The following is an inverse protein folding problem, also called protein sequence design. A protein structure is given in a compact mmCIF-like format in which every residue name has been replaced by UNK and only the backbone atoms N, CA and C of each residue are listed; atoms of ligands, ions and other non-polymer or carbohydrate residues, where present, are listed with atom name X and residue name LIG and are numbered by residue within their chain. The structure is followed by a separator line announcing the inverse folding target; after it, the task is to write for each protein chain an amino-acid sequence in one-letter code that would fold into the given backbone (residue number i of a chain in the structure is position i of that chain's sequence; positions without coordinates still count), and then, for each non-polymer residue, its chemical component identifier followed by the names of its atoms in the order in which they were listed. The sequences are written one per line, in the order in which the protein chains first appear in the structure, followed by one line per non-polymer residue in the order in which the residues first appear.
data_IF_671459264186
#
_entry.id   IF_671459264186
#
_cell.length_a   1.000
_cell.length_b   1.000
_cell.length_c   1.000
_cell.angle_alpha   90.00
_cell.angle_beta   90.00
_cell.angle_gamma   90.00
#
_symmetry.space_group_name_H-M   'P 1'
#
loop_
_entity.id
_entity.type
_entity.pdbx_description
1 polymer ?
#
# COMPACT_ATOMS: atom_id res chain seq x y z
N UNK A 1 -52.44 -9.88 42.40
CA UNK A 1 -52.07 -9.49 41.42
C UNK A 1 -51.50 -10.79 40.88
N UNK A 2 -52.18 -11.63 39.23
CA UNK A 2 -52.39 -13.40 39.21
C UNK A 2 -50.81 -13.58 38.52
N UNK A 3 -50.59 -14.68 39.26
CA UNK A 3 -49.58 -15.38 38.28
C UNK A 3 -49.57 -16.09 36.64
N UNK A 4 -51.04 -15.47 36.64
CA UNK A 4 -50.48 -15.53 34.77
C UNK A 4 -50.21 -14.32 34.09
N UNK A 5 -49.25 -13.53 34.60
CA UNK A 5 -48.84 -12.70 33.60
C UNK A 5 -47.53 -12.92 33.59
N UNK A 6 -46.62 -13.84 34.73
CA UNK A 6 -45.31 -14.19 34.50
C UNK A 6 -45.61 -15.09 33.66
N UNK A 7 -46.55 -16.52 33.45
CA UNK A 7 -46.41 -17.62 32.47
C UNK A 7 -46.76 -16.65 30.94
N UNK A 8 -47.02 -15.78 31.02
CA UNK A 8 -47.09 -15.04 30.04
C UNK A 8 -45.67 -14.48 28.75
N UNK A 9 -45.03 -13.68 30.47
CA UNK A 9 -43.76 -13.45 29.69
C UNK A 9 -42.67 -14.36 29.85
N UNK A 10 -42.82 -15.76 30.62
CA UNK A 10 -42.35 -16.96 30.17
C UNK A 10 -42.43 -17.49 28.69
N UNK A 11 -43.85 -17.50 28.31
CA UNK A 11 -43.51 -18.06 26.94
C UNK A 11 -43.71 -17.52 25.74
N UNK A 12 -43.67 -16.00 26.07
CA UNK A 12 -42.88 -14.34 24.78
C UNK A 12 -41.38 -15.28 24.97
N UNK A 13 -40.85 -15.46 26.03
CA UNK A 13 -39.12 -15.90 25.64
C UNK A 13 -38.77 -16.84 25.11
N UNK A 14 -39.55 -17.74 25.18
CA UNK A 14 -39.63 -18.65 24.43
C UNK A 14 -39.72 -19.19 22.47
N UNK A 15 -40.51 -17.91 22.40
CA UNK A 15 -41.23 -17.85 21.37
C UNK A 15 -40.38 -16.60 20.54
N UNK A 16 -39.85 -15.74 20.93
CA UNK A 16 -38.49 -14.87 20.38
C UNK A 16 -38.39 -16.12 19.22
N UNK A 17 -39.21 -15.45 17.90
CA UNK A 17 -38.32 -15.54 16.53
C UNK A 17 -37.20 -15.29 16.29
N UNK A 18 -36.17 -16.43 16.16
CA UNK A 18 -34.55 -15.98 16.07
C UNK A 18 -34.77 -15.08 14.35
N UNK A 19 -34.59 -13.95 14.81
CA UNK A 19 -34.04 -12.88 14.08
C UNK A 19 -32.99 -12.60 13.25
N UNK A 20 -31.80 -13.23 13.55
CA UNK A 20 -30.29 -13.93 13.45
C UNK A 20 -30.41 -15.22 12.60
N UNK A 21 -31.58 -16.03 12.56
CA UNK A 21 -31.14 -17.22 11.20
C UNK A 21 -31.04 -16.56 9.87
N UNK A 22 -31.26 -15.20 9.55
CA UNK A 22 -30.71 -14.84 8.15
C UNK A 22 -29.16 -14.30 7.66
N UNK A 23 -28.40 -15.07 8.50
CA UNK A 23 -26.87 -14.16 8.39
C UNK A 23 -26.22 -15.31 7.27
N UNK A 24 -25.62 -15.00 6.28
CA UNK A 24 -25.15 -15.47 5.21
C UNK A 24 -24.06 -14.56 5.15
N UNK A 25 -22.74 -15.33 5.34
CA UNK A 25 -21.47 -15.02 5.61
C UNK A 25 -20.55 -14.73 4.58
N UNK A 26 -21.22 -14.92 3.42
CA UNK A 26 -20.88 -14.86 1.79
C UNK A 26 -21.49 -13.42 1.14
N UNK A 27 -22.17 -12.94 1.79
CA UNK A 27 -23.30 -11.71 1.27
C UNK A 27 -23.08 -9.98 1.39
N UNK A 28 -22.49 -10.29 2.92
CA UNK A 28 -22.42 -9.02 3.61
C UNK A 28 -20.93 -7.93 2.93
N UNK A 29 -19.92 -8.90 2.17
CA UNK A 29 -18.76 -8.11 1.93
C UNK A 29 -18.83 -7.28 0.68
N UNK A 30 -19.43 -7.38 -0.25
CA UNK A 30 -20.05 -7.11 -1.25
C UNK A 30 -20.55 -6.03 -1.62
N UNK A 31 -20.54 -4.90 -0.26
CA UNK A 31 -21.48 -3.86 -0.63
C UNK A 31 -20.18 -2.40 -0.53
N UNK A 32 -19.50 -2.77 -0.33
CA UNK A 32 -18.08 -1.34 -0.69
C UNK A 32 -18.45 -0.82 -1.23
N UNK A 33 -18.85 -1.04 -2.49
CA UNK A 33 -18.57 -0.43 -3.56
C UNK A 33 -19.88 -0.06 -4.53
N UNK A 34 -20.50 0.69 -4.10
CA UNK A 34 -21.74 1.31 -4.80
C UNK A 34 -22.46 2.23 -4.16
N UNK A 35 -22.31 3.82 -4.52
CA UNK A 35 -23.04 5.05 -4.34
C UNK A 35 -24.78 5.13 -4.33
N UNK A 36 -25.07 5.56 -3.65
CA UNK A 36 -26.51 6.03 -3.44
C UNK A 36 -27.25 4.65 -2.93
N UNK A 37 -28.10 5.40 -1.05
CA UNK A 37 -29.31 6.54 -0.99
C UNK A 37 -29.19 6.71 0.13
N UNK A 38 -29.18 7.86 0.74
CA UNK A 38 -29.75 8.40 2.18
C UNK A 38 -30.64 7.67 3.01
N UNK A 39 -30.08 6.93 3.87
CA UNK A 39 -31.41 6.40 5.17
C UNK A 39 -30.66 6.50 6.44
N UNK A 40 -30.89 7.57 6.94
CA UNK A 40 -30.65 8.00 8.29
C UNK A 40 -31.86 7.41 9.18
N UNK A 41 -31.47 6.63 9.78
CA UNK A 41 -32.12 5.89 10.89
C UNK A 41 -31.36 5.14 12.20
N UNK A 42 -31.43 5.35 13.43
CA UNK A 42 -31.16 4.91 14.52
C UNK A 42 -29.67 5.68 15.34
N UNK A 43 -30.06 6.79 16.33
CA UNK A 43 -30.83 6.28 17.44
C UNK A 43 -29.58 5.90 18.67
N UNK A 44 -29.18 6.93 19.40
CA UNK A 44 -28.47 6.93 20.58
C UNK A 44 -28.32 5.40 21.17
N UNK A 45 -27.41 5.05 21.87
CA UNK A 45 -27.92 4.70 23.29
C UNK A 45 -26.18 5.01 24.29
N UNK A 46 -26.08 6.23 25.06
CA UNK A 46 -24.78 7.17 25.41
C UNK A 46 -24.82 5.74 26.57
N UNK A 47 -24.07 5.55 27.03
CA UNK A 47 -22.68 5.49 28.12
C UNK A 47 -21.16 5.24 28.03
N UNK A 48 -20.65 6.60 28.60
CA UNK A 48 -19.32 7.18 28.56
C UNK A 48 -19.03 8.24 28.70
N UNK A 49 -18.22 8.49 30.06
CA UNK A 49 -17.97 9.67 30.44
C UNK A 49 -17.04 10.45 29.48
N UNK A 50 -17.06 11.58 28.85
CA UNK A 50 -16.11 12.22 27.99
C UNK A 50 -16.13 13.59 28.29
N UNK A 51 -14.62 14.68 28.38
CA UNK A 51 -14.67 15.53 28.94
C UNK A 51 -15.33 16.31 27.88
N UNK A 52 -15.57 17.61 27.62
CA UNK A 52 -16.08 18.32 26.71
C UNK A 52 -15.49 19.02 26.29
N UNK A 53 -14.61 19.37 25.04
CA UNK A 53 -13.93 20.17 24.50
C UNK A 53 -15.12 20.64 23.71
N UNK A 54 -14.92 22.37 23.00
CA UNK A 54 -15.40 23.14 22.69
C UNK A 54 -15.63 22.65 20.94
N UNK A 55 -16.94 22.81 20.41
CA UNK A 55 -17.15 22.48 18.95
C UNK A 55 -16.28 23.79 17.83
N UNK A 56 -15.76 22.68 16.90
CA UNK A 56 -15.74 23.31 15.61
C UNK A 56 -16.55 22.22 14.71
N UNK A 57 -16.14 22.59 13.88
CA UNK A 57 -17.32 21.71 12.36
C UNK A 57 -15.93 21.16 11.94
N UNK A 58 -15.54 20.06 12.31
CA UNK A 58 -14.36 18.91 12.47
C UNK A 58 -15.03 18.18 11.53
N UNK A 59 -14.44 18.00 10.05
CA UNK A 59 -14.80 16.34 9.32
C UNK A 59 -14.71 15.24 10.38
N UNK A 60 -15.02 13.86 9.78
CA UNK A 60 -15.47 12.73 10.84
C UNK A 60 -14.12 12.30 11.21
N UNK A 61 -13.56 13.14 12.71
CA UNK A 61 -12.40 12.72 13.56
C UNK A 61 -12.23 11.09 13.29
N UNK A 62 -13.18 10.57 13.38
CA UNK A 62 -12.93 9.14 13.50
C UNK A 62 -13.12 7.99 12.26
N UNK A 63 -12.82 8.78 11.04
CA UNK A 63 -12.68 8.19 9.91
C UNK A 63 -11.86 6.91 9.77
N UNK A 64 -12.09 5.73 9.57
CA UNK A 64 -10.87 4.26 9.77
C UNK A 64 -11.15 3.60 11.19
N UNK A 65 -11.17 4.63 11.65
CA UNK A 65 -11.09 4.33 13.54
C UNK A 65 -12.03 2.50 13.62
N UNK A 66 -13.10 2.40 13.58
CA UNK A 66 -13.80 0.92 13.42
C UNK A 66 -13.05 -0.10 12.30
N UNK A 67 -12.40 0.26 11.21
CA UNK A 67 -11.98 -0.33 10.73
C UNK A 67 -10.91 -1.17 10.69
N UNK A 68 -10.30 0.01 11.47
CA UNK A 68 -8.80 -0.54 12.40
C UNK A 68 -9.38 -1.55 13.40
N UNK A 69 -9.83 -1.15 14.22
CA UNK A 69 -10.39 -2.31 15.59
C UNK A 69 -10.83 -3.67 14.83
N UNK A 70 -11.92 -3.47 13.76
CA UNK A 70 -12.45 -4.59 12.83
C UNK A 70 -10.94 -5.99 12.27
N UNK A 71 -9.97 -4.99 11.12
CA UNK A 71 -8.78 -5.42 10.69
C UNK A 71 -8.50 -5.92 11.55
N UNK A 72 -7.70 -5.15 12.90
CA UNK A 72 -7.32 -5.80 14.13
C UNK A 72 -7.70 -7.50 14.28
N UNK A 73 -9.46 -7.27 14.99
CA UNK A 73 -9.71 -8.39 15.21
C UNK A 73 -9.23 -9.76 14.26
N UNK A 74 -9.53 -9.36 13.06
CA UNK A 74 -9.32 -10.35 12.10
C UNK A 74 -7.94 -10.71 12.12
N UNK A 75 -6.88 -9.93 12.33
CA UNK A 75 -5.73 -10.41 12.00
C UNK A 75 -5.13 -11.52 13.02
N UNK A 76 -5.56 -11.06 14.50
CA UNK A 76 -5.52 -11.20 15.63
C UNK A 76 -5.98 -12.91 15.74
N UNK A 77 -7.12 -12.74 15.18
CA UNK A 77 -7.37 -14.27 15.26
C UNK A 77 -6.61 -15.16 14.04
N UNK A 78 -6.67 -14.45 12.75
CA UNK A 78 -5.96 -15.71 12.14
C UNK A 78 -4.54 -15.79 12.45
N UNK A 79 -3.63 -15.10 13.22
CA UNK A 79 -2.51 -15.23 13.57
C UNK A 79 -2.47 -16.54 14.64
N UNK A 80 -3.52 -16.20 16.02
CA UNK A 80 -3.49 -17.32 16.86
C UNK A 80 -3.96 -18.82 16.42
N UNK A 81 -4.42 -18.70 15.43
CA UNK A 81 -4.64 -19.71 14.13
C UNK A 81 -3.77 -20.55 13.60
N UNK A 82 -2.69 -19.76 12.91
CA UNK A 82 -2.19 -20.25 11.79
C UNK A 82 -0.62 -19.57 11.91
N UNK A 83 -0.52 -18.62 12.85
CA UNK A 83 0.49 -18.20 12.83
C UNK A 83 1.43 -18.13 14.27
N UNK A 84 1.46 -18.67 15.28
CA UNK A 84 1.23 -18.37 16.79
C UNK A 84 2.74 -17.72 17.04
N UNK A 85 3.85 -18.18 16.61
CA UNK A 85 5.22 -17.27 16.17
C UNK A 85 5.04 -16.12 15.89
N UNK A 86 4.31 -15.95 14.91
CA UNK A 86 4.42 -14.50 14.64
C UNK A 86 3.82 -13.43 15.30
N UNK A 87 2.52 -14.64 16.45
CA UNK A 87 1.50 -13.69 16.76
C UNK A 87 2.88 -13.29 17.94
N UNK A 88 3.88 -13.68 18.65
CA UNK A 88 4.38 -13.62 19.64
C UNK A 88 5.30 -12.33 19.23
N UNK A 89 5.51 -12.23 17.85
CA UNK A 89 6.70 -10.95 17.62
C UNK A 89 6.07 -9.80 17.95
N UNK A 90 4.74 -9.48 18.13
CA UNK A 90 4.11 -8.01 18.35
C UNK A 90 4.07 -7.97 19.57
N UNK A 91 4.87 -6.10 19.74
CA UNK A 91 4.89 -5.78 20.87
C UNK A 91 3.58 -5.11 21.23
N UNK A 92 4.00 -5.06 22.50
CA UNK A 92 2.69 -4.49 23.44
C UNK A 92 2.20 -3.27 23.01
N UNK A 93 1.01 -2.75 23.53
CA UNK A 93 0.30 -1.92 23.02
C UNK A 93 0.91 -0.27 23.86
N UNK A 94 0.64 0.74 22.62
CA UNK A 94 1.12 2.06 23.35
C UNK A 94 0.58 2.87 23.98
N UNK A 95 1.34 3.60 25.42
CA UNK A 95 0.10 4.10 26.49
C UNK A 95 0.17 5.67 25.75
N UNK A 96 -0.84 6.27 26.05
CA UNK A 96 -0.93 7.60 25.81
C UNK A 96 0.04 8.93 26.06
N UNK A 97 0.81 8.31 27.01
CA UNK A 97 1.74 9.21 27.32
C UNK A 97 2.92 9.01 25.93
N UNK A 98 3.43 7.83 25.69
CA UNK A 98 4.23 6.88 24.17
C UNK A 98 3.80 8.14 23.26
N UNK A 99 2.39 7.85 23.47
CA UNK A 99 1.54 8.59 21.62
C UNK A 99 1.60 9.80 21.88
N UNK A 100 1.64 10.91 23.11
CA UNK A 100 1.73 12.47 23.34
C UNK A 100 3.26 12.54 22.74
N UNK A 101 4.35 11.68 23.09
CA UNK A 101 5.29 12.16 22.85
C UNK A 101 5.79 11.81 21.82
N UNK A 102 5.55 10.45 20.97
CA UNK A 102 5.35 10.56 19.42
C UNK A 102 5.35 11.67 18.89
N UNK A 103 4.05 11.85 19.05
CA UNK A 103 3.44 12.87 18.05
C UNK A 103 4.13 14.46 18.01
N UNK A 104 4.88 14.56 19.47
CA UNK A 104 5.19 15.28 19.63
C UNK A 104 6.87 15.73 18.77
N UNK A 105 7.54 14.55 19.22
CA UNK A 105 9.02 14.02 18.19
C UNK A 105 8.83 14.53 16.76
N UNK A 106 7.54 13.73 16.31
CA UNK A 106 6.92 13.67 14.68
C UNK A 106 6.43 15.58 14.51
N UNK A 107 6.05 16.40 15.26
CA UNK A 107 5.95 17.71 14.80
C UNK A 107 4.37 18.10 14.11
N UNK A 108 3.62 16.64 13.80
CA UNK A 108 2.67 16.99 13.56
C UNK A 108 1.91 16.06 14.58
N UNK A 109 0.26 15.84 14.25
CA UNK A 109 -0.88 15.46 14.70
C UNK A 109 -0.82 14.00 13.58
N UNK A 110 -1.22 12.62 14.37
CA UNK A 110 -1.43 11.78 13.52
C UNK A 110 -2.61 11.80 13.08
N UNK A 111 -3.81 10.71 11.96
CA UNK A 111 -4.75 10.31 11.90
C UNK A 111 -5.30 9.53 13.32
N UNK A 112 -6.58 9.36 13.53
CA UNK A 112 -6.86 8.98 14.97
C UNK A 112 -6.48 7.48 14.18
N UNK A 113 -7.18 7.02 13.30
CA UNK A 113 -7.13 5.59 12.90
C UNK A 113 -5.36 5.21 13.43
N UNK A 114 -4.69 6.15 13.32
CA UNK A 114 -3.38 5.06 13.26
C UNK A 114 -3.00 5.71 14.97
N UNK A 115 -3.32 6.15 15.36
CA UNK A 115 -3.15 6.36 16.73
C UNK A 115 -4.02 5.19 17.70
N UNK A 116 -5.38 5.01 17.03
CA UNK A 116 -6.14 4.00 18.10
C UNK A 116 -5.13 2.33 17.18
N UNK A 117 -4.27 2.38 16.42
CA UNK A 117 -3.62 1.35 15.83
C UNK A 117 -2.52 1.30 17.23
N UNK A 118 -2.13 2.30 17.26
CA UNK A 118 -0.78 2.02 18.11
C UNK A 118 -1.05 1.80 19.57
N UNK A 119 -2.54 1.95 19.61
CA UNK A 119 -3.22 1.51 21.03
C UNK A 119 -3.26 0.13 21.38
N UNK A 120 -3.32 -0.53 19.76
CA UNK A 120 -3.78 -1.83 19.84
C UNK A 120 -2.51 -2.97 19.48
N UNK A 121 -1.14 -2.30 19.51
CA UNK A 121 -0.03 -3.13 19.25
C UNK A 121 1.40 -1.91 18.74
N UNK A 122 2.26 -2.27 19.13
CA UNK A 122 3.80 -1.19 18.95
C UNK A 122 4.33 -1.79 18.12
N UNK A 123 4.04 -2.21 17.26
CA UNK A 123 4.66 -2.80 15.60
C UNK A 123 5.08 -4.31 16.21
N UNK A 124 6.45 -5.17 15.56
CA UNK A 124 6.78 -6.13 15.61
C UNK A 124 7.91 -5.85 16.41
N UNK A 125 8.71 -6.49 17.90
CA UNK A 125 10.35 -6.49 18.00
C UNK A 125 11.11 -7.14 17.62
N UNK A 126 11.79 -6.18 17.21
CA UNK A 126 13.19 -6.77 16.35
C UNK A 126 14.27 -7.55 17.32
N UNK A 127 13.88 -7.62 18.89
CA UNK A 127 14.65 -8.63 19.68
C UNK A 127 14.50 -10.04 19.81
N UNK A 128 13.19 -9.90 19.31
CA UNK A 128 12.85 -11.78 19.06
C UNK A 128 12.54 -12.00 17.77
N UNK A 129 13.02 -11.21 16.83
CA UNK A 129 13.21 -11.96 15.45
C UNK A 129 14.08 -12.91 15.52
N UNK A 130 13.96 -14.55 15.97
CA UNK A 130 13.87 -15.41 15.71
C UNK A 130 14.05 -15.86 14.44
N UNK A 131 14.49 -14.99 13.58
CA UNK A 131 14.15 -15.41 12.19
C UNK A 131 12.91 -14.83 11.15
N UNK A 132 12.03 -14.67 12.50
CA UNK A 132 10.43 -14.18 11.90
C UNK A 132 10.26 -13.38 10.48
N UNK A 133 9.50 -13.52 9.59
CA UNK A 133 9.53 -12.61 8.93
C UNK A 133 8.39 -11.67 9.36
N UNK A 134 8.48 -10.31 8.41
CA UNK A 134 7.31 -9.36 9.26
C UNK A 134 5.75 -9.69 8.23
N UNK A 135 4.96 -9.34 9.52
CA UNK A 135 3.71 -9.66 9.67
C UNK A 135 2.93 -9.35 8.39
N UNK A 136 3.61 -8.92 7.30
CA UNK A 136 2.41 -7.81 6.20
C UNK A 136 3.24 -8.43 4.99
N UNK A 137 3.54 -10.02 5.39
CA UNK A 137 3.35 -10.75 3.82
C UNK A 137 4.96 -10.66 3.57
N UNK A 138 6.22 -10.60 5.11
CA UNK A 138 7.18 -10.26 4.94
C UNK A 138 7.78 -8.80 4.80
N UNK A 139 6.63 -7.76 4.79
CA UNK A 139 7.09 -6.40 5.17
C UNK A 139 6.85 -6.37 6.94
N UNK A 140 7.91 -5.58 7.77
CA UNK A 140 7.67 -5.53 9.22
C UNK A 140 7.32 -4.28 9.04
N UNK A 141 6.24 -4.82 10.61
CA UNK A 141 5.03 -3.57 11.13
C UNK A 141 5.84 -2.76 12.02
N UNK A 142 6.72 -1.46 11.86
CA UNK A 142 7.66 -0.86 12.83
C UNK A 142 7.10 -0.20 14.07
N UNK A 143 8.14 -0.05 14.77
CA UNK A 143 7.12 0.71 16.15
C UNK A 143 7.40 2.38 16.53
N UNK A 144 6.93 2.42 17.23
CA UNK A 144 7.05 4.15 17.31
C UNK A 144 8.24 4.74 17.32
N UNK A 145 9.27 3.99 18.00
CA UNK A 145 10.78 4.51 18.06
C UNK A 145 11.46 4.48 16.39
N UNK A 146 11.50 3.05 15.88
CA UNK A 146 11.67 3.04 14.74
C UNK A 146 11.12 4.09 13.46
N UNK A 147 10.05 4.36 13.68
CA UNK A 147 9.30 5.45 12.56
C UNK A 147 9.53 6.35 13.03
N UNK A 148 10.09 7.00 14.54
CA UNK A 148 10.36 8.21 14.80
C UNK A 148 11.87 8.62 14.27
N UNK A 149 12.56 7.53 14.06
CA UNK A 149 14.43 7.50 13.52
C UNK A 149 13.64 7.52 11.91
N UNK A 150 13.26 6.91 11.33
CA UNK A 150 12.87 6.48 9.63
C UNK A 150 12.17 7.90 9.12
N UNK A 151 11.38 8.18 10.17
CA UNK A 151 10.40 9.55 9.67
C UNK A 151 11.68 10.75 9.40
N UNK A 152 12.80 10.73 10.81
CA UNK A 152 13.36 12.42 11.06
C UNK A 152 14.52 12.03 9.69
N UNK A 153 15.07 10.78 9.14
CA UNK A 153 16.03 10.68 7.86
C UNK A 153 14.93 10.80 6.75
N UNK A 154 13.75 10.76 6.42
CA UNK A 154 13.13 11.33 5.27
C UNK A 154 12.97 12.70 5.66
N UNK A 155 13.02 13.23 6.83
CA UNK A 155 12.79 14.89 6.57
C UNK A 155 13.68 15.03 6.42
N UNK A 156 15.05 14.24 6.86
CA UNK A 156 16.34 15.20 6.25
C UNK A 156 16.73 14.89 4.98
N UNK A 157 16.23 14.06 4.44
CA UNK A 157 16.16 14.10 2.90
C UNK A 157 15.64 15.06 2.12
N UNK A 158 14.28 15.16 2.66
CA UNK A 158 12.89 16.11 1.90
C UNK A 158 14.19 17.81 2.39
N UNK A 159 14.50 18.10 3.33
CA UNK A 159 15.31 19.30 3.49
C UNK A 159 16.31 19.14 2.45
N UNK A 160 17.45 18.36 1.83
CA UNK A 160 18.50 18.34 1.10
C UNK A 160 17.92 18.43 0.07
N UNK A 161 16.54 17.70 -0.51
CA UNK A 161 15.73 17.89 -2.36
C UNK A 161 15.17 19.46 -2.21
N UNK A 162 14.42 20.25 -0.96
CA UNK A 162 14.50 21.63 -0.94
C UNK A 162 15.73 23.34 -1.31
N UNK A 163 16.46 22.44 -0.64
CA UNK A 163 18.23 22.99 -0.73
C UNK A 163 18.42 22.76 -1.91
N UNK A 164 18.42 21.62 -2.31
CA UNK A 164 19.16 21.39 -3.96
C UNK A 164 18.27 21.98 -5.00
N UNK A 165 17.28 22.49 -4.89
CA UNK A 165 15.70 23.20 -5.87
C UNK A 165 16.77 24.20 -6.69
N UNK A 166 16.42 24.57 -8.11
CA UNK A 166 17.08 25.51 -8.08
C UNK A 166 15.93 27.13 -7.52
N UNK A 167 16.58 27.54 -6.26
CA UNK A 167 16.18 29.10 -6.35
C UNK A 167 16.10 29.96 -7.54
N UNK A 168 14.92 30.14 -7.68
CA UNK A 168 14.87 31.52 -9.14
C UNK A 168 15.06 32.57 -8.21
N UNK A 169 16.22 33.16 -9.32
CA UNK A 169 16.98 34.85 -7.98
C UNK A 169 15.69 35.48 -7.95
N UNK A 170 15.46 35.30 -6.78
CA UNK A 170 14.76 36.64 -6.15
C UNK A 170 15.29 38.02 -6.71
N UNK A 171 14.67 38.73 -7.69
CA UNK A 171 15.26 40.06 -7.80
C UNK A 171 15.25 41.06 -6.65
N UNK A 172 16.18 41.54 -6.16
CA UNK A 172 16.06 41.97 -4.49
C UNK A 172 15.35 43.65 -5.40
N UNK A 173 14.67 44.05 -4.47
CA UNK A 173 13.54 45.09 -4.63
C UNK A 173 15.22 46.25 -5.07
N UNK A 174 15.34 46.66 -6.37
CA UNK A 174 16.49 47.45 -6.12
C UNK A 174 16.31 48.87 -5.42
N UNK A 175 17.20 48.78 -4.28
CA UNK A 175 17.06 49.71 -3.44
C UNK A 175 17.85 50.92 -3.82
N UNK A 176 17.25 52.04 -4.08
CA UNK A 176 17.47 53.70 -4.57
C UNK A 176 18.61 53.86 -4.09
N UNK A 177 19.90 54.41 -4.99
CA UNK A 177 21.01 54.51 -4.62
C UNK A 177 21.19 56.25 -4.16
N UNK A 178 21.79 55.88 -3.34
CA UNK A 178 21.58 57.50 -2.28
C UNK A 178 23.61 57.95 -2.60
N UNK A 179 24.13 58.35 -3.21
CA UNK A 179 25.35 58.55 -3.68
C UNK A 179 25.97 59.18 -2.23
N UNK A 180 27.18 58.86 -1.82
CA UNK A 180 28.24 60.20 -1.13
C UNK A 180 29.77 59.07 -0.98
N UNK A 181 30.96 59.72 -0.81
CA UNK A 181 32.21 59.50 -1.44
C UNK A 181 33.10 58.75 -0.55
N UNK A 182 33.89 58.35 -1.21
CA UNK A 182 35.56 58.31 -1.17
C UNK A 182 35.97 58.40 0.06
N UNK A 183 37.20 57.87 0.67
CA UNK A 183 38.20 57.71 1.25
C UNK A 183 38.75 56.27 1.36
N UNK A 184 39.96 56.10 0.84
CA UNK A 184 40.56 54.72 1.22
C UNK A 184 41.42 54.47 2.17
N UNK A 185 42.37 53.56 2.35
CA UNK A 185 44.13 52.98 2.67
C UNK A 185 43.81 51.95 2.49
N UNK A 186 45.21 51.77 1.89
CA UNK A 186 45.81 50.60 2.22
C UNK A 186 46.21 49.78 2.95
N UNK A 187 46.52 48.75 3.35
CA UNK A 187 47.42 47.61 3.86
C UNK A 187 47.44 46.16 3.58
N UNK A 188 48.55 45.71 3.19
CA UNK A 188 49.49 44.48 3.43
C UNK A 188 48.77 43.13 4.15
N UNK A 189 48.31 42.53 4.26
CA UNK A 189 49.12 41.07 4.64
C UNK A 189 48.93 39.45 3.42
N UNK A 190 49.54 39.05 2.57
CA UNK A 190 50.37 37.84 2.36
C UNK A 190 50.33 37.16 3.30
N UNK A 191 49.48 35.92 3.28
CA UNK A 191 50.09 34.30 3.79
C UNK A 191 49.95 33.09 2.36
N UNK A 192 50.45 32.83 1.82
CA UNK A 192 50.30 31.22 1.20
C UNK A 192 49.98 30.01 1.92
N UNK A 193 49.52 29.44 2.01
CA UNK A 193 49.22 27.69 2.21
C UNK A 193 48.81 26.93 0.91
N UNK A 194 49.18 26.53 0.38
CA UNK A 194 49.38 25.09 -0.33
C UNK A 194 48.15 24.93 -0.79
N UNK A 195 48.14 24.49 -2.38
CA UNK A 195 47.64 23.71 -3.29
C UNK A 195 47.52 22.45 -2.84
N UNK A 196 46.71 21.61 -2.64
CA UNK A 196 46.00 20.08 -3.00
C UNK A 196 44.98 20.25 -3.98
N UNK A 197 45.86 19.95 -5.54
CA UNK A 197 44.76 19.79 -6.34
C UNK A 197 44.77 18.09 -6.50
N UNK A 198 43.76 17.84 -5.51
CA UNK A 198 43.09 16.58 -5.42
C UNK A 198 42.09 16.68 -6.78
N UNK A 199 42.64 16.35 -7.83
CA UNK A 199 41.93 15.77 -9.60
C UNK A 199 41.06 14.10 -8.60
N UNK A 200 39.48 14.68 -7.64
CA UNK A 200 38.53 14.11 -8.03
C UNK A 200 38.44 14.13 -8.84
N UNK A 201 37.74 13.10 -10.12
CA UNK A 201 37.11 12.55 -10.59
C UNK A 201 35.64 13.08 -10.29
N UNK A 202 35.46 13.91 -10.72
CA UNK A 202 33.80 14.52 -10.07
C UNK A 202 33.41 13.71 -11.60
N UNK A 203 32.85 12.45 -11.21
CA UNK A 203 32.09 11.39 -12.66
C UNK A 203 30.56 12.28 -11.98
N UNK A 204 30.16 12.42 -12.87
CA UNK A 204 28.38 12.85 -13.21
C UNK A 204 27.59 11.73 -12.35
N UNK A 205 26.87 11.87 -11.38
CA UNK A 205 26.37 11.32 -10.33
C UNK A 205 25.56 12.22 -9.59
N UNK A 206 25.75 13.42 -10.35
CA UNK A 206 24.40 14.82 -10.06
C UNK A 206 23.28 14.50 -10.75
N UNK A 207 22.01 13.92 -9.61
CA UNK A 207 20.70 14.15 -10.12
C UNK A 207 19.91 13.03 -10.57
N UNK A 208 19.67 11.75 -10.26
CA UNK A 208 19.16 10.52 -10.28
C UNK A 208 17.32 10.64 -9.48
N UNK A 209 18.07 11.29 -8.70
CA UNK A 209 16.78 11.39 -7.00
C UNK A 209 15.84 11.79 -7.72
N UNK A 210 16.27 13.44 -8.46
CA UNK A 210 15.25 14.34 -8.90
C UNK A 210 14.01 14.05 -10.38
N UNK A 211 14.68 12.82 -10.63
CA UNK A 211 14.10 13.08 -12.34
C UNK A 211 13.03 11.66 -12.18
N UNK A 212 11.85 12.10 -13.00
CA UNK A 212 10.50 11.18 -13.29
C UNK A 212 9.90 11.08 -11.92
N UNK A 213 10.10 11.64 -10.89
CA UNK A 213 8.60 11.55 -9.53
C UNK A 213 7.39 11.74 -10.32
N UNK A 214 6.41 10.54 -10.21
CA UNK A 214 4.97 10.71 -10.19
C UNK A 214 3.94 10.18 -9.26
N UNK A 215 2.71 10.19 -9.42
CA UNK A 215 1.70 9.70 -8.41
C UNK A 215 0.47 9.29 -9.36
N UNK A 216 0.19 7.89 -8.93
CA UNK A 216 -0.87 7.10 -9.02
C UNK A 216 -1.93 7.36 -8.14
N UNK A 217 -3.49 7.82 -8.23
CA UNK A 217 -4.00 8.70 -9.17
C UNK A 217 -2.77 9.73 -9.40
N UNK A 218 -2.94 10.35 -10.90
CA UNK A 218 -2.54 11.69 -11.09
C UNK A 218 -2.84 12.88 -9.69
N UNK A 219 -1.92 13.73 -9.28
CA UNK A 219 -2.33 14.68 -8.67
C UNK A 219 -2.40 14.71 -6.66
N UNK A 220 -2.97 13.10 -7.01
CA UNK A 220 -3.33 12.63 -5.29
C UNK A 220 -2.38 12.26 -4.56
N UNK A 221 -0.74 12.09 -5.21
CA UNK A 221 0.01 12.17 -4.83
C UNK A 221 1.19 13.16 -4.69
N UNK A 222 2.56 14.18 -3.89
CA UNK A 222 2.61 15.04 -4.22
C UNK A 222 4.71 14.45 -4.92
N UNK A 223 4.59 14.73 -6.35
CA UNK A 223 5.98 13.97 -7.24
C UNK A 223 6.85 14.59 -7.12
N UNK A 224 7.34 14.24 -5.49
CA UNK A 224 8.70 14.30 -4.79
C UNK A 224 9.32 12.51 -4.59
N UNK A 225 10.26 12.46 -4.24
CA UNK A 225 11.33 11.32 -3.98
C UNK A 225 11.10 11.28 -2.64
N UNK A 226 10.89 12.24 -1.45
CA UNK A 226 10.72 12.23 -0.46
C UNK A 226 10.15 13.63 0.38
N UNK A 227 8.97 13.23 1.40
CA UNK A 227 8.25 14.45 2.08
C UNK A 227 8.22 13.98 3.36
N UNK A 228 8.45 15.58 4.45
CA UNK A 228 8.64 15.74 5.27
C UNK A 228 6.92 15.10 6.52
N UNK A 229 6.23 15.53 5.80
CA UNK A 229 4.95 14.86 6.35
C UNK A 229 4.22 13.39 5.67
N UNK A 230 5.45 12.26 5.05
CA UNK A 230 4.91 11.04 4.83
C UNK A 230 5.28 10.26 6.12
N UNK A 231 4.81 9.91 6.46
CA UNK A 231 4.86 9.04 7.93
C UNK A 231 5.07 7.37 7.61
N UNK A 232 6.42 6.92 7.14
CA UNK A 232 6.26 5.92 7.09
C UNK A 232 6.13 4.65 8.20
N UNK A 233 5.25 3.66 8.31
CA UNK A 233 4.68 2.69 9.10
C UNK A 233 5.07 0.84 9.27
N UNK A 234 5.27 0.95 7.99
CA UNK A 234 5.52 -0.92 7.50
C UNK A 234 6.71 -0.63 6.43
N UNK A 235 7.69 -1.12 6.72
CA UNK A 235 9.01 -1.13 5.73
C UNK A 235 9.50 -2.72 5.30
N UNK A 236 10.33 -2.58 4.25
CA UNK A 236 10.42 -4.06 3.24
C UNK A 236 12.55 -3.71 3.81
N UNK A 237 12.80 -3.10 5.19
CA UNK A 237 13.74 -2.56 5.67
C UNK A 237 14.83 -2.63 4.58
N UNK A 238 14.77 -2.61 3.41
CA UNK A 238 15.98 -1.71 2.23
C UNK A 238 15.53 -0.46 1.82
N UNK A 239 14.88 0.06 2.45
CA UNK A 239 14.08 1.53 1.62
C UNK A 239 13.13 1.67 1.40
N UNK A 240 12.10 0.79 0.84
CA UNK A 240 10.59 1.36 0.65
C UNK A 240 9.53 0.77 1.70
N UNK A 241 8.34 1.78 1.54
CA UNK A 241 7.79 2.31 2.82
C UNK A 241 6.29 1.87 1.86
N UNK A 242 5.79 1.41 3.32
CA UNK A 242 4.05 1.60 3.09
C UNK A 242 3.56 2.88 4.26
N UNK A 243 3.47 3.74 4.25
CA UNK A 243 3.06 5.03 5.46
C UNK A 243 1.83 5.74 5.15
N UNK A 244 1.79 6.71 5.64
CA UNK A 244 0.57 7.46 5.89
C UNK A 244 0.63 9.04 5.61
N UNK A 245 0.33 9.72 4.51
CA UNK A 245 0.47 10.71 3.79
C UNK A 245 -0.26 11.80 4.22
N UNK A 246 0.34 12.78 5.46
CA UNK A 246 -0.14 14.25 6.12
C UNK A 246 -0.06 15.27 5.19
N UNK A 247 0.09 15.45 3.82
CA UNK A 247 1.29 16.52 3.34
C UNK A 247 -0.53 17.40 2.45
N UNK A 248 -1.24 16.50 2.66
CA UNK A 248 -2.69 17.43 2.26
C UNK A 248 -3.30 18.16 3.60
N UNK A 249 -4.19 18.93 3.43
CA UNK A 249 -5.19 19.79 4.29
C UNK A 249 -6.32 18.92 5.14
N UNK A 250 -6.42 18.62 6.20
CA UNK A 250 -7.61 17.57 7.18
C UNK A 250 -8.74 18.35 6.46
N UNK A 251 -8.94 19.72 6.01
CA UNK A 251 -10.29 20.44 6.09
C UNK A 251 -10.27 20.38 4.75
N UNK A 252 -10.23 19.99 3.90
CA UNK A 252 -9.71 20.63 2.03
C UNK A 252 -10.40 18.88 1.76
N UNK A 253 -11.88 19.23 2.12
CA UNK A 253 -12.65 18.31 1.32
C UNK A 253 -13.04 18.48 -0.15
N UNK A 254 -13.02 19.46 -0.63
CA UNK A 254 -12.62 20.02 -2.26
C UNK A 254 -11.58 20.01 -2.62
N UNK A 255 -10.29 19.47 -2.15
CA UNK A 255 -9.28 19.82 -2.60
C UNK A 255 -9.01 19.26 -4.23
N UNK A 256 -9.00 19.96 -4.88
CA UNK A 256 -8.91 20.16 -6.79
C UNK A 256 -7.68 19.05 -7.20
N UNK A 257 -6.96 18.61 -6.46
CA UNK A 257 -5.97 17.45 -6.12
C UNK A 257 -6.53 16.63 -6.00
N UNK A 258 -6.72 15.24 -6.43
CA UNK A 258 -7.30 13.82 -5.91
C UNK A 258 -7.16 13.51 -4.61
N UNK A 259 -5.84 13.89 -3.89
CA UNK A 259 -5.41 13.49 -2.58
C UNK A 259 -6.11 13.51 -1.31
N UNK A 260 -6.02 12.95 -0.58
CA UNK A 260 -6.61 12.94 1.28
C UNK A 260 -5.52 13.12 2.58
N UNK A 261 -5.94 13.78 3.37
CA UNK A 261 -4.97 13.70 4.34
C UNK A 261 -5.25 12.22 5.05
N UNK A 262 -4.21 11.52 5.54
CA UNK A 262 -4.09 10.57 5.83
C UNK A 262 -3.93 9.27 4.74
N UNK A 263 -4.40 9.11 3.97
CA UNK A 263 -4.56 8.41 2.83
C UNK A 263 -2.67 7.66 2.97
N UNK A 264 -2.83 6.44 2.58
CA UNK A 264 -1.91 4.99 2.69
C UNK A 264 -1.32 5.36 1.30
N UNK A 265 -0.25 5.10 1.36
CA UNK A 265 0.89 5.54 -0.14
C UNK A 265 1.76 4.43 -0.21
N UNK A 266 2.58 4.11 -0.96
CA UNK A 266 3.82 3.45 -1.10
C UNK A 266 4.38 4.13 -1.91
N UNK A 267 6.00 4.57 -1.09
CA UNK A 267 7.24 5.34 -1.38
C UNK A 267 8.00 5.01 -0.89
N UNK A 268 9.40 5.50 -1.74
CA UNK A 268 10.85 5.02 -0.61
C UNK A 268 11.68 4.90 -1.94
N UNK A 269 12.72 4.28 -2.02
CA UNK A 269 13.83 3.65 -2.85
C UNK A 269 13.85 3.51 -4.36
N UNK A 270 12.76 2.58 -4.10
CA UNK A 270 12.26 1.41 -5.45
C UNK A 270 10.70 2.36 -6.04
N UNK A 271 10.47 3.35 -5.69
CA UNK A 271 9.38 4.24 -5.77
C UNK A 271 9.19 5.67 -6.31
N UNK A 272 10.20 5.41 -7.76
CA UNK A 272 9.58 6.89 -8.20
C UNK A 272 8.26 7.11 -8.59
N UNK A 273 7.45 6.16 -8.98
CA UNK A 273 6.20 6.44 -9.07
C UNK A 273 5.52 6.01 -7.43
N UNK A 274 4.35 6.96 -7.12
CA UNK A 274 4.06 6.95 -5.56
C UNK A 274 2.77 6.13 -5.91
N UNK A 275 2.25 5.19 -5.23
CA UNK A 275 0.86 4.84 -5.29
C UNK A 275 0.18 5.22 -4.21
N UNK A 276 -1.15 5.79 -3.97
CA UNK A 276 -2.33 5.30 -3.45
C UNK A 276 -3.27 4.37 -2.89
N UNK A 277 -3.14 3.43 -1.68
CA UNK A 277 -3.21 2.19 -1.83
C UNK A 277 -4.74 2.10 -0.88
N UNK A 278 -4.87 3.05 -0.09
CA UNK A 278 -5.85 3.25 0.80
C UNK A 278 -6.25 4.38 1.25
N UNK A 279 -7.52 4.93 1.28
CA UNK A 279 -8.13 6.07 1.76
C UNK A 279 -7.35 6.54 3.32
N UNK A 280 -7.32 5.47 4.36
CA UNK A 280 -7.02 5.94 5.39
C UNK A 280 -6.24 4.54 5.91
N UNK A 281 -5.66 4.56 7.33
CA UNK A 281 -5.20 3.35 7.55
C UNK A 281 -6.06 2.01 8.18
N UNK A 282 -7.12 2.26 8.15
CA UNK A 282 -7.99 1.17 8.50
C UNK A 282 -8.64 0.36 7.70
N UNK A 283 -8.58 1.03 6.05
CA UNK A 283 -8.59 0.29 4.52
C UNK A 283 -7.82 -0.02 4.74
N UNK A 284 -6.38 0.46 4.68
CA UNK A 284 -5.18 -0.60 4.41
C UNK A 284 -5.80 -2.17 5.01
N UNK A 285 -6.16 -1.79 6.50
CA UNK A 285 -5.38 -3.37 7.65
C UNK A 285 -6.89 -3.85 6.41
N UNK A 286 -7.75 -3.42 6.87
CA UNK A 286 -9.04 -4.57 6.64
C UNK A 286 -8.51 -5.03 4.87
N UNK A 287 -7.83 -4.09 3.80
CA UNK A 287 -7.41 -4.94 2.44
C UNK A 287 -6.24 -5.97 3.32
N UNK A 288 -5.39 -5.89 4.05
CA UNK A 288 -4.61 -6.96 4.11
C UNK A 288 -5.20 -8.40 4.83
N UNK A 289 -6.50 -7.82 6.38
CA UNK A 289 -7.50 -8.87 6.59
C UNK A 289 -7.97 -9.72 5.47
N UNK A 290 -8.77 -9.00 4.58
CA UNK A 290 -9.49 -9.56 3.68
C UNK A 290 -8.01 -10.99 2.82
N UNK A 291 -6.99 -10.22 2.37
CA UNK A 291 -6.02 -11.25 1.73
C UNK A 291 -5.82 -12.40 2.87
N UNK A 292 -5.61 -12.10 4.00
CA UNK A 292 -5.65 -13.66 4.57
C UNK A 292 -7.05 -14.37 5.20
N UNK A 293 -7.96 -13.67 4.75
CA UNK A 293 -9.14 -14.54 4.58
C UNK A 293 -9.65 -15.10 3.53
N UNK A 294 -9.13 -14.38 2.35
CA UNK A 294 -9.29 -15.23 0.77
C UNK A 294 -8.25 -16.46 1.11
N UNK A 295 -7.22 -16.59 2.00
CA UNK A 295 -6.33 -17.62 1.79
C UNK A 295 -5.00 -17.15 0.75
N UNK A 296 -5.12 -15.99 0.30
CA UNK A 296 -3.90 -15.70 -0.58
C UNK A 296 -2.86 -15.37 0.06
N UNK A 297 -2.42 -16.63 0.89
CA UNK A 297 -1.01 -16.69 1.52
C UNK A 297 -0.68 -18.23 1.42
N UNK A 298 0.72 -18.36 1.53
CA UNK A 298 1.42 -19.87 2.45
C UNK A 298 2.06 -18.92 3.69
N UNK A 299 2.53 -20.19 4.00
CA UNK A 299 3.70 -20.41 5.27
C UNK A 299 4.65 -21.26 5.23
N UNK A 300 5.79 -20.16 4.49
CA UNK A 300 6.92 -21.16 4.28
C UNK A 300 7.98 -21.39 4.74
N UNK A 301 8.73 -22.44 5.52
CA UNK A 301 9.70 -23.10 6.48
C UNK A 301 10.79 -22.64 5.90
N UNK A 302 11.78 -21.74 6.40
CA UNK A 302 13.40 -21.46 5.96
C UNK A 302 13.82 -22.71 6.27
N UNK A 303 14.43 -23.61 5.47
CA UNK A 303 14.97 -24.70 5.43
C UNK A 303 16.82 -24.19 5.34
N UNK A 304 17.01 -23.33 5.13
CA UNK A 304 18.69 -22.68 5.08
C UNK A 304 19.19 -22.89 6.81
N UNK A 305 18.63 -22.57 7.56
CA UNK A 305 19.09 -22.29 8.79
C UNK A 305 18.91 -23.64 9.64
N UNK A 306 20.15 -25.02 9.33
CA UNK A 306 20.31 -25.95 9.97
C UNK A 306 20.34 -26.43 11.73
N UNK A 307 20.58 -24.81 12.07
CA UNK A 307 20.74 -24.68 13.54
C UNK A 307 19.68 -24.74 14.43
N UNK A 308 19.45 -26.79 15.01
CA UNK A 308 18.54 -26.86 15.44
C UNK A 308 18.05 -25.99 16.82
N UNK A 309 18.53 -24.80 17.56
CA UNK A 309 18.10 -24.12 18.50
C UNK A 309 17.28 -23.11 18.22
N UNK A 310 17.06 -22.56 16.97
CA UNK A 310 16.07 -21.45 16.86
C UNK A 310 14.83 -22.31 16.43
N UNK A 311 13.38 -21.59 16.83
CA UNK A 311 12.42 -22.25 16.33
C UNK A 311 12.29 -22.35 14.28
N UNK A 312 11.34 -23.33 13.81
CA UNK A 312 11.18 -23.43 12.61
C UNK A 312 10.80 -21.84 12.01
N UNK A 313 11.85 -20.90 11.20
CA UNK A 313 11.04 -19.88 10.65
C UNK A 313 10.24 -19.86 9.53
N UNK A 314 8.89 -19.50 10.53
CA UNK A 314 8.12 -19.66 9.24
C UNK A 314 7.60 -18.12 8.58
N UNK A 315 7.54 -18.04 7.31
CA UNK A 315 7.53 -16.99 6.72
C UNK A 315 6.26 -16.40 6.00
N UNK A 316 4.98 -15.60 6.38
CA UNK A 316 4.13 -15.84 5.88
C UNK A 316 4.32 -14.87 4.75
N UNK A 317 4.27 -15.23 3.39
CA UNK A 317 3.90 -15.03 1.80
C UNK A 317 2.81 -14.91 1.04
N UNK A 318 2.82 -13.53 0.40
CA UNK A 318 1.51 -13.22 -0.13
C UNK A 318 1.30 -13.85 -1.67
N UNK A 319 0.53 -15.24 -1.86
CA UNK A 319 0.01 -15.90 -2.47
C UNK A 319 -0.83 -14.91 -4.11
N UNK A 320 -0.71 -14.81 -5.11
CA UNK A 320 -1.32 -14.27 -5.68
C UNK A 320 -2.88 -14.27 -6.72
N UNK A 321 -3.75 -14.49 -6.24
CA UNK A 321 -4.98 -15.18 -6.84
C UNK A 321 -5.36 -15.77 -8.23
N UNK A 322 -4.71 -14.74 -8.70
CA UNK A 322 -4.63 -14.55 -10.60
C UNK A 322 -3.84 -16.13 -10.54
N UNK A 323 -2.62 -15.60 -10.60
CA UNK A 323 -1.56 -16.52 -11.16
C UNK A 323 -0.86 -17.29 -10.43
N UNK A 324 -1.27 -17.80 -9.14
CA UNK A 324 -1.15 -18.81 -8.41
C UNK A 324 0.33 -19.04 -7.95
N UNK A 325 0.88 -17.68 -8.17
CA UNK A 325 2.55 -17.44 -7.33
C UNK A 325 2.92 -16.72 -6.58
N UNK A 326 3.70 -17.22 -5.71
CA UNK A 326 4.37 -15.76 -4.43
C UNK A 326 4.27 -14.43 -5.36
N UNK A 327 4.02 -13.73 -5.04
CA UNK A 327 4.44 -12.22 -5.08
C UNK A 327 4.62 -11.43 -4.14
N UNK A 328 5.55 -10.00 -4.11
CA UNK A 328 5.79 -9.11 -3.40
C UNK A 328 4.71 -8.11 -2.92
N UNK A 329 4.10 -8.10 -1.97
CA UNK A 329 3.23 -7.84 -1.91
C UNK A 329 2.82 -6.18 -2.10
N UNK A 330 3.58 -5.66 -1.72
CA UNK A 330 4.30 -3.83 -2.40
C UNK A 330 3.71 -4.33 -3.74
N UNK A 331 3.94 -4.89 -4.92
CA UNK A 331 4.19 -5.65 -6.10
C UNK A 331 2.20 -5.55 -6.62
N UNK A 332 1.77 -6.43 -5.45
CA UNK A 332 0.48 -6.52 -5.77
C UNK A 332 -0.87 -5.60 -5.15
N UNK A 333 -0.17 -4.50 -4.28
CA UNK A 333 -1.15 -3.33 -3.83
C UNK A 333 -0.44 -2.73 -4.97
N UNK A 334 0.48 -2.38 -5.57
CA UNK A 334 0.83 -1.33 -6.61
C UNK A 334 -0.77 -1.83 -8.03
N UNK A 335 -0.43 -3.04 -8.26
CA UNK A 335 -1.08 -3.44 -9.35
C UNK A 335 -2.61 -3.28 -8.82
N UNK A 336 -3.46 -2.91 -7.87
CA UNK A 336 -4.55 -2.83 -7.51
C UNK A 336 -4.57 -1.36 -7.72
N UNK A 337 -4.20 -0.75 -7.26
CA UNK A 337 -4.09 0.79 -7.17
C UNK A 337 -4.31 1.34 -8.57
N UNK A 338 -3.17 0.66 -9.49
CA UNK A 338 -3.40 1.02 -11.12
C UNK A 338 -4.60 0.36 -11.48
N UNK A 339 -4.69 -0.57 -11.45
CA UNK A 339 -5.97 -1.01 -11.95
C UNK A 339 -7.98 -0.50 -11.06
N UNK A 340 -7.74 -0.09 -10.19
CA UNK A 340 -8.43 1.01 -9.19
C UNK A 340 -8.62 2.08 -10.34
N UNK A 341 -7.37 2.65 -10.34
CA UNK A 341 -7.24 3.82 -10.62
C UNK A 341 -7.76 4.26 -12.72
N UNK A 342 -7.39 3.34 -13.26
CA UNK A 342 -7.97 2.53 -14.86
C UNK A 342 -9.33 2.74 -14.74
N UNK A 343 -10.07 1.95 -14.05
CA UNK A 343 -11.38 1.38 -13.64
C UNK A 343 -12.10 2.60 -13.63
N UNK A 344 -11.32 3.61 -12.36
CA UNK A 344 -12.68 5.12 -12.50
C UNK A 344 -12.03 6.18 -13.44
N UNK A 345 -11.16 5.79 -15.14
CA UNK A 345 -11.33 7.11 -15.58
C UNK A 345 -12.09 6.95 -16.35
N UNK A 346 -12.92 7.90 -16.72
CA UNK A 346 -14.26 8.53 -17.67
C UNK A 346 -13.30 8.42 -18.87
N UNK A 347 -14.07 8.27 -20.25
CA UNK A 347 -13.71 8.35 -21.46
C UNK A 347 -13.08 9.36 -22.15
N UNK A 348 -13.27 10.98 -21.05
CA UNK A 348 -12.76 11.68 -21.63
C UNK A 348 -11.50 11.92 -20.74
N UNK A 349 -11.56 11.49 -19.72
CA UNK A 349 -10.63 11.43 -18.96
C UNK A 349 -9.19 10.89 -19.25
N UNK A 350 -9.39 9.76 -20.42
CA UNK A 350 -8.92 8.96 -20.82
C UNK A 350 -7.99 9.79 -22.39
N UNK A 351 -8.80 10.71 -22.63
CA UNK A 351 -8.50 12.16 -23.69
C UNK A 351 -7.02 12.91 -22.95
N UNK A 352 -7.27 12.74 -21.84
CA UNK A 352 -6.49 13.53 -21.40
C UNK A 352 -4.79 13.68 -21.38
N UNK A 353 -4.01 14.13 -22.03
CA UNK A 353 -2.46 14.12 -22.75
C UNK A 353 -1.86 13.59 -20.81
N UNK A 354 -2.08 14.14 -20.18
CA UNK A 354 -1.48 13.53 -18.71
C UNK A 354 -1.52 12.57 -18.60
N UNK A 355 -3.05 11.77 -18.36
CA UNK A 355 -2.98 10.82 -17.95
C UNK A 355 -2.86 9.71 -19.26
N UNK A 356 -2.67 10.57 -20.58
CA UNK A 356 -2.02 9.35 -21.20
C UNK A 356 -1.12 8.74 -21.31
N UNK A 357 0.01 10.08 -20.73
CA UNK A 357 1.60 10.21 -20.62
C UNK A 357 2.09 8.87 -19.73
N UNK A 358 1.25 8.92 -18.55
CA UNK A 358 1.30 8.51 -17.48
C UNK A 358 0.75 6.64 -17.82
N UNK A 359 -0.77 6.47 -18.61
CA UNK A 359 -0.78 5.07 -18.39
C UNK A 359 0.05 4.52 -19.67
N UNK A 360 0.95 5.60 -20.57
CA UNK A 360 2.00 4.85 -21.05
C UNK A 360 2.98 4.19 -20.39
N UNK A 361 3.87 5.29 -19.71
CA UNK A 361 4.58 5.17 -18.44
C UNK A 361 4.46 3.74 -17.99
N UNK A 362 3.46 3.60 -17.26
CA UNK A 362 3.02 2.49 -16.10
C UNK A 362 2.68 1.05 -17.24
N UNK A 363 2.48 1.31 -18.59
CA UNK A 363 2.67 0.06 -19.38
C UNK A 363 4.10 -0.16 -19.77
N UNK A 364 4.69 0.77 -20.05
CA UNK A 364 6.08 0.56 -20.22
C UNK A 364 6.97 -0.06 -19.14
N UNK A 365 6.57 0.17 -18.03
CA UNK A 365 7.62 -0.23 -16.35
C UNK A 365 6.96 -1.43 -16.21
N UNK A 366 5.63 -1.33 -16.25
CA UNK A 366 5.25 -2.78 -16.14
C UNK A 366 4.76 -3.95 -16.74
N UNK A 367 5.00 -3.80 -18.04
CA UNK A 367 4.09 -4.52 -19.38
C UNK A 367 4.94 -6.06 -18.71
N UNK A 368 6.21 -6.23 -18.67
CA UNK A 368 6.73 -7.65 -17.80
C UNK A 368 5.70 -7.91 -16.47
N UNK A 369 5.28 -7.40 -15.72
CA UNK A 369 4.62 -7.79 -14.60
C UNK A 369 3.04 -7.36 -14.48
N UNK A 370 2.34 -6.94 -14.99
CA UNK A 370 1.25 -7.14 -15.62
C UNK A 370 0.72 -7.56 -16.73
N UNK A 371 -0.33 -8.89 -16.28
CA UNK A 371 -1.53 -9.59 -17.25
C UNK A 371 -1.50 -8.23 -18.34
N UNK A 372 -1.52 -8.81 -19.64
CA UNK A 372 -1.89 -7.59 -20.57
C UNK A 372 -3.81 -7.61 -20.33
N UNK A 373 -4.49 -6.90 -20.01
CA UNK A 373 -5.90 -6.93 -20.31
C UNK A 373 -6.00 -6.80 -21.87
N UNK A 374 -6.05 -7.33 -22.76
CA UNK A 374 -6.48 -7.05 -24.40
C UNK A 374 -7.98 -6.46 -24.18
N UNK A 375 -8.36 -4.96 -24.60
CA UNK A 375 -9.36 -4.55 -24.67
C UNK A 375 -9.96 -5.22 -25.97
N UNK A 376 -10.46 -6.67 -25.97
CA UNK A 376 -11.37 -6.88 -27.27
C UNK A 376 -12.62 -6.36 -26.89
N UNK A 377 -12.94 -5.64 -27.71
CA UNK A 377 -14.18 -4.89 -28.24
C UNK A 377 -15.21 -6.28 -28.21
N UNK A 378 -16.35 -6.02 -27.81
CA UNK A 378 -17.39 -7.00 -27.87
C UNK A 378 -17.50 -7.32 -29.57
N UNK A 379 -17.04 -6.49 -30.67
CA UNK A 379 -17.19 -6.62 -31.99
C UNK A 379 -16.26 -7.70 -32.13
N UNK A 380 -14.81 -7.88 -31.73
CA UNK A 380 -14.66 -9.28 -31.88
C UNK A 380 -14.54 -10.52 -31.74
N UNK A 381 -15.13 -10.63 -30.55
CA UNK A 381 -15.70 -11.89 -30.52
C UNK A 381 -16.66 -12.81 -31.14
N UNK A 382 -17.56 -11.34 -31.91
CA UNK A 382 -18.78 -11.34 -32.80
C UNK A 382 -17.71 -12.25 -34.30
N UNK A 383 -17.08 -11.24 -34.45
CA UNK A 383 -15.86 -11.32 -35.48
C UNK A 383 -15.37 -12.82 -35.47
N UNK A 384 -14.86 -13.47 -34.36
CA UNK A 384 -14.28 -14.69 -34.23
C UNK A 384 -15.22 -15.65 -34.38
N UNK A 385 -16.22 -15.76 -34.45
CA UNK A 385 -17.08 -17.14 -34.09
C UNK A 385 -18.02 -17.11 -35.60
N UNK A 386 -17.83 -16.00 -36.56
CA UNK A 386 -18.59 -16.24 -37.64
C UNK A 386 -17.95 -16.44 -38.31
N UNK A 387 -16.65 -15.96 -38.42
CA UNK A 387 -15.29 -17.02 -39.55
C UNK A 387 -15.08 -18.43 -39.10
N UNK A 388 -15.92 -19.06 -38.18
CA UNK A 388 -15.68 -20.83 -37.91
C UNK A 388 -17.17 -21.35 -38.55
N UNK A 389 -18.01 -20.65 -38.81
CA UNK A 389 -19.03 -20.97 -39.34
C UNK A 389 -18.97 -21.33 -40.61
N UNK A 390 -18.12 -20.44 -41.34
CA UNK A 390 -17.85 -20.55 -43.10
C UNK A 390 -17.01 -22.00 -43.17
N UNK A 391 -16.54 -22.55 -41.92
CA UNK A 391 -15.67 -23.82 -42.78
C UNK A 391 -16.38 -25.13 -42.40
N UNK A 392 -17.51 -24.94 -41.82
CA UNK A 392 -18.39 -26.10 -41.84
C UNK A 392 -18.99 -26.76 -42.68
N UNK A 393 -18.88 -25.82 -43.99
CA UNK A 393 -20.04 -26.30 -45.92
C UNK A 393 -18.78 -26.85 -46.32
N UNK A 394 -17.73 -27.01 -46.30
CA UNK A 394 -16.94 -27.18 -47.58
C UNK A 394 -17.06 -28.83 -47.40
N UNK A 395 -17.23 -29.54 -48.48
CA UNK A 395 -17.48 -31.20 -48.65
C UNK A 395 -15.89 -31.53 -48.81
N UNK A 396 -15.78 -33.02 -48.14
CA UNK A 396 -14.43 -33.58 -48.03
C UNK A 396 -14.33 -34.39 -49.68
N UNK A 397 -12.77 -34.05 -50.32
CA UNK A 397 -12.82 -34.55 -51.04
C UNK A 397 -11.76 -36.09 -51.11
N UNK A 398 -12.19 -36.90 -51.56
CA UNK A 398 -11.96 -38.42 -51.88
C UNK A 398 -10.12 -38.73 -51.58
N UNK A 399 -10.04 -39.76 -51.04
CA UNK A 399 -8.63 -40.32 -50.73
C UNK A 399 -8.60 -41.29 -51.63
N UNK A 400 -7.66 -41.11 -52.37
CA UNK A 400 -7.53 -42.65 -53.45
C UNK A 400 -5.70 -42.76 -52.43
N UNK A 401 -5.61 -44.23 -52.54
CA UNK A 401 -4.63 -44.87 -52.21
C UNK A 401 -3.51 -45.14 -53.29
N UNK A 402 -2.36 -44.76 -52.73
CA UNK A 402 -0.88 -45.66 -53.42
C UNK A 402 -0.16 -46.06 -52.77
N UNK A 403 0.44 -47.35 -52.84
CA UNK A 403 1.14 -47.71 -52.03
C UNK A 403 2.64 -47.32 -52.34
N UNK A 404 3.60 -47.79 -51.15
CA UNK A 404 4.98 -48.33 -50.95
C UNK A 404 5.93 -47.55 -50.86
N UNK A 405 6.87 -47.62 -49.75
CA UNK A 405 7.75 -48.01 -49.28
C UNK A 405 8.55 -48.30 -47.94
N UNK A 406 8.42 -49.63 -47.03
CA UNK A 406 8.76 -50.11 -45.78
C UNK A 406 10.18 -50.82 -46.15
N UNK A 407 11.19 -50.60 -45.59
CA UNK A 407 12.37 -51.42 -45.66
C UNK A 407 12.98 -51.39 -44.17
N UNK A 408 13.07 -52.14 -43.47
CA UNK A 408 13.02 -52.35 -41.91
C UNK A 408 14.56 -52.08 -41.68
N UNK A 409 14.51 -51.79 -40.21
CA UNK A 409 15.97 -52.46 -39.60
C UNK A 409 15.14 -52.57 -37.99
N UNK A 410 15.74 -53.53 -37.26
CA UNK A 410 15.06 -53.38 -35.89
C UNK A 410 16.29 -53.18 -34.88
N UNK A 411 16.35 -52.91 -33.80
CA UNK A 411 17.19 -53.26 -33.11
C UNK A 411 16.53 -52.95 -31.35
N UNK A 412 16.39 -53.62 -30.83
CA UNK A 412 15.72 -54.03 -28.73
C UNK A 412 17.04 -53.73 -28.14
N UNK A 413 17.05 -53.28 -27.12
CA UNK A 413 18.15 -53.93 -26.15
C UNK A 413 17.04 -53.28 -24.73
N UNK A 414 16.72 -54.34 -24.11
CA UNK A 414 16.47 -53.92 -22.35
C UNK A 414 17.49 -54.00 -21.86
N UNK A 415 17.31 -53.47 -20.34
CA UNK A 415 18.31 -53.84 -19.66
C UNK A 415 17.32 -53.19 -18.27
N UNK A 416 16.97 -54.07 -17.23
CA UNK A 416 16.74 -54.05 -16.25
C UNK A 416 18.24 -54.24 -15.44
N UNK A 417 18.16 -53.49 -14.26
CA UNK A 417 19.20 -53.90 -12.71
C UNK A 417 19.09 -53.54 -11.81
N UNK A 418 18.02 -54.78 -10.84
CA UNK A 418 17.65 -54.58 -9.51
C UNK A 418 19.13 -54.61 -8.38
N UNK A 419 19.11 -54.12 -7.66
CA UNK A 419 20.24 -54.35 -6.06
C UNK A 419 20.01 -53.66 -5.62
#
# INVERSE_FOLDING_TARGET
MKFTERVKEFVYSLSATDKYSDYDSRKSFNRVNKPSVKTSLLSHHDNGSLVSLPNGAIGDVTEGVHEVTLAWRHIKKWLHKHSPELNTSLSTPCTEADLNEFQKDLGYNLPQCVVEFFRLTDGQSSLNDGGFGGLIFGLKLMSIDEIAVMASSWKSVHRKILESAPREPVQEPKSVQLEDANMGSDLSDGHSESSFTSKSSETKVKNSLHTNQRSVPPDAIVPIYAHSMWTPLITDEVGNCIGVDLSHSPDDKNSATGGKWGQVILFGRDFNTKFKIADNFGDFLLIFANDLEMGNWELKENVEVDDIMCGVDTELVYIDPETKRETPYMDALRRRAINEWISSLSEEDKGKKENQDLLKHLHEEFSYKIPYFEQRSSDDFLNDNLRGIDKLNTPLPDQTITDGDITHENTIVDSDDDS
#
